data_IF_302799994310
#
_entry.id   IF_302799994310
#
_cell.length_a   1.000
_cell.length_b   1.000
_cell.length_c   1.000
_cell.angle_alpha   90.00
_cell.angle_beta   90.00
_cell.angle_gamma   90.00
#
_symmetry.space_group_name_H-M   'P 1'
#
loop_
_entity.id
_entity.type
_entity.pdbx_description
1 polymer ?
#
# COMPACT_ATOMS: atom_id res chain seq x y z
N UNK A 1 14.90 -15.63 -17.04
CA UNK A 1 13.22 -15.48 -17.98
C UNK A 1 13.80 -14.27 -18.18
N UNK A 2 13.88 -13.60 -19.71
CA UNK A 2 13.43 -12.56 -20.19
C UNK A 2 12.07 -12.74 -20.45
N UNK A 3 11.27 -12.44 -19.24
CA UNK A 3 9.53 -12.31 -19.22
C UNK A 3 8.66 -11.26 -19.49
N UNK A 4 9.63 -10.08 -19.86
CA UNK A 4 8.63 -8.82 -20.51
C UNK A 4 9.06 -8.62 -21.68
N UNK A 5 6.86 -8.92 -22.73
CA UNK A 5 7.95 -8.73 -23.98
C UNK A 5 7.64 -7.37 -24.61
N UNK A 6 7.74 -6.61 -23.71
CA UNK A 6 8.07 -4.92 -23.61
C UNK A 6 7.40 -4.11 -22.63
N UNK A 7 8.36 -2.90 -21.70
CA UNK A 7 8.00 -1.92 -20.85
C UNK A 7 6.56 -1.78 -20.64
N UNK A 8 6.54 -1.56 -19.71
CA UNK A 8 5.02 -0.83 -19.02
C UNK A 8 5.10 0.22 -18.33
N UNK A 9 4.12 1.24 -18.30
CA UNK A 9 4.48 1.98 -17.52
C UNK A 9 3.44 2.58 -16.94
N UNK A 10 3.22 3.09 -15.61
CA UNK A 10 2.43 3.91 -14.84
C UNK A 10 2.19 5.01 -15.55
N UNK A 11 0.37 5.91 -16.41
CA UNK A 11 0.57 6.68 -16.91
C UNK A 11 -0.61 7.79 -16.31
N UNK A 12 -1.18 6.89 -15.25
CA UNK A 12 -2.44 7.99 -14.42
C UNK A 12 -2.42 7.44 -13.35
N UNK A 13 -3.14 7.87 -12.33
CA UNK A 13 -3.31 7.11 -10.85
C UNK A 13 -4.26 8.67 -10.75
N UNK A 14 -5.74 7.73 -9.99
CA UNK A 14 -6.70 8.75 -8.93
C UNK A 14 -7.20 8.62 -8.06
N UNK A 15 -8.05 9.20 -7.46
CA UNK A 15 -8.18 8.33 -5.83
C UNK A 15 -9.43 9.08 -5.12
N UNK A 16 -10.73 8.16 -4.91
CA UNK A 16 -11.63 8.91 -4.19
C UNK A 16 -11.09 9.73 -3.20
N UNK A 17 -12.11 10.63 -2.28
CA UNK A 17 -11.94 11.07 -1.44
C UNK A 17 -11.93 10.40 -0.38
N UNK A 18 -11.04 9.86 0.46
CA UNK A 18 -10.97 8.60 1.83
C UNK A 18 -11.72 9.41 2.56
N UNK A 19 -12.67 8.72 3.84
CA UNK A 19 -12.82 9.04 4.51
C UNK A 19 -13.40 7.39 5.50
N UNK A 20 -13.70 7.99 7.20
CA UNK A 20 -13.90 6.43 8.02
C UNK A 20 -15.72 6.56 7.70
N UNK A 21 -16.10 7.11 7.08
CA UNK A 21 -17.49 6.47 6.27
C UNK A 21 -18.04 7.14 5.18
N UNK A 22 -18.74 6.80 3.81
CA UNK A 22 -18.80 7.63 2.71
C UNK A 22 -20.18 7.23 2.70
N UNK A 23 -21.30 7.56 3.46
CA UNK A 23 -22.98 7.76 3.61
C UNK A 23 -23.01 8.14 1.97
N UNK A 24 -22.97 9.20 1.64
CA UNK A 24 -23.16 10.27 0.37
C UNK A 24 -22.80 9.66 -0.64
N UNK A 25 -22.07 8.34 -0.87
CA UNK A 25 -22.01 7.70 -2.50
C UNK A 25 -21.96 6.17 -1.96
N UNK A 26 -23.02 5.71 -3.11
CA UNK A 26 -22.60 4.35 -3.65
C UNK A 26 -21.06 3.71 -3.80
N UNK A 27 -20.87 2.37 -4.28
CA UNK A 27 -19.86 2.14 -4.43
C UNK A 27 -19.22 2.50 -5.92
N UNK A 28 -20.56 2.14 -6.84
CA UNK A 28 -20.24 2.87 -8.29
C UNK A 28 -19.75 4.01 -8.32
N UNK A 29 -20.69 4.92 -7.57
CA UNK A 29 -19.82 6.55 -7.68
C UNK A 29 -18.65 6.95 -6.60
N UNK A 30 -18.32 5.97 -5.71
CA UNK A 30 -16.88 6.38 -5.14
C UNK A 30 -15.46 5.74 -6.06
N UNK A 31 -16.21 4.74 -6.94
CA UNK A 31 -15.32 3.85 -8.14
C UNK A 31 -15.11 4.76 -9.23
N UNK A 32 -16.42 5.82 -8.92
CA UNK A 32 -15.77 6.70 -10.28
C UNK A 32 -15.36 7.88 -10.46
N UNK A 33 -15.58 8.33 -9.19
CA UNK A 33 -14.75 9.65 -8.58
C UNK A 33 -13.23 9.17 -9.13
N UNK A 34 -12.70 7.77 -8.75
CA UNK A 34 -11.16 7.47 -8.39
C UNK A 34 -10.69 7.11 -10.36
N UNK A 35 -11.51 6.60 -10.98
CA UNK A 35 -11.33 6.72 -12.34
C UNK A 35 -11.31 7.53 -12.98
N UNK A 36 -12.57 8.70 -12.86
CA UNK A 36 -11.92 9.76 -13.50
C UNK A 36 -10.87 11.41 -13.53
N UNK A 37 -10.08 10.61 -12.24
CA UNK A 37 -9.41 11.47 -11.86
C UNK A 37 -7.85 10.34 -12.04
N UNK A 38 -7.88 9.69 -12.49
CA UNK A 38 -7.11 9.01 -13.13
C UNK A 38 -6.97 9.05 -14.87
N UNK A 39 -7.70 9.04 -15.34
CA UNK A 39 -8.29 9.27 -16.61
C UNK A 39 -8.18 11.06 -17.07
N UNK A 40 -8.13 11.68 -16.20
CA UNK A 40 -7.70 13.12 -16.36
C UNK A 40 -6.20 13.42 -15.58
N UNK A 41 -5.73 12.29 -15.15
CA UNK A 41 -4.13 12.98 -14.84
C UNK A 41 -3.61 12.04 -16.15
N UNK A 42 -4.22 11.25 -16.55
CA UNK A 42 -3.08 10.36 -17.84
C UNK A 42 -4.00 11.12 -19.05
N UNK A 43 -4.86 11.98 -19.27
CA UNK A 43 -4.96 12.80 -20.68
C UNK A 43 -5.65 12.15 -21.68
N UNK A 44 -6.58 10.80 -21.08
CA UNK A 44 -7.28 10.03 -21.47
C UNK A 44 -8.37 10.00 -21.29
N UNK A 45 -9.73 9.00 -22.14
CA UNK A 45 -10.79 9.26 -22.37
C UNK A 45 -11.17 7.02 -21.65
N UNK A 46 -11.94 6.95 -21.52
CA UNK A 46 -11.95 5.51 -21.40
C UNK A 46 -11.80 4.60 -22.41
N UNK A 47 -12.25 5.33 -23.84
CA UNK A 47 -11.75 4.43 -25.09
C UNK A 47 -10.91 4.13 -25.51
N UNK A 48 -9.79 5.01 -25.05
CA UNK A 48 -8.35 4.31 -24.81
C UNK A 48 -7.96 3.45 -23.79
N UNK A 49 -8.90 2.73 -23.24
CA UNK A 49 -8.75 1.64 -22.07
C UNK A 49 -8.90 0.09 -23.23
N UNK A 50 -8.24 -0.63 -22.86
CA UNK A 50 -8.92 -1.99 -23.41
C UNK A 50 -9.44 -2.50 -22.56
N UNK A 51 -8.75 -2.93 -21.34
CA UNK A 51 -9.15 -4.06 -20.26
C UNK A 51 -9.18 -3.37 -19.06
N UNK A 52 -10.21 -3.60 -17.80
CA UNK A 52 -10.30 -3.15 -16.47
C UNK A 52 -10.29 -4.11 -15.46
N UNK A 53 -9.83 -3.97 -14.48
CA UNK A 53 -9.26 -4.74 -13.50
C UNK A 53 -9.94 -4.15 -12.73
N UNK A 54 -11.06 -5.30 -11.53
CA UNK A 54 -11.61 -4.67 -10.26
C UNK A 54 -11.12 -5.55 -9.13
N UNK A 55 -11.10 -5.13 -8.31
CA UNK A 55 -10.70 -5.90 -6.55
C UNK A 55 -11.13 -5.21 -5.37
N UNK A 56 -11.76 -5.78 -4.63
CA UNK A 56 -11.99 -5.74 -3.15
C UNK A 56 -11.79 -6.87 -2.32
N UNK A 57 -12.26 -6.88 -0.96
CA UNK A 57 -12.49 -7.97 0.04
C UNK A 57 -13.79 -8.37 -0.41
N UNK A 58 -14.82 -8.04 -0.51
CA UNK A 58 -16.34 -8.16 -0.78
C UNK A 58 -16.63 -8.42 1.01
N UNK A 59 -15.82 -8.70 1.47
CA UNK A 59 -16.37 -9.21 2.81
C UNK A 59 -17.22 -8.05 4.05
N UNK A 60 -16.98 -6.61 3.47
CA UNK A 60 -17.22 -5.44 4.14
C UNK A 60 -18.68 -5.05 3.59
N UNK A 61 -18.72 -5.23 2.52
CA UNK A 61 -20.17 -4.69 1.81
C UNK A 61 -21.13 -5.79 1.97
N UNK A 62 -20.52 -6.81 1.94
CA UNK A 62 -21.55 -8.00 1.94
C UNK A 62 -22.62 -8.34 0.53
N UNK A 63 -21.65 -7.21 -0.13
CA UNK A 63 -21.83 -7.82 -1.99
C UNK A 63 -21.40 -8.53 -2.92
N UNK A 64 -21.87 -9.88 -3.01
CA UNK A 64 -21.07 -10.56 -3.79
C UNK A 64 -20.72 -10.25 -5.17
N UNK A 65 -19.17 -10.15 -5.78
CA UNK A 65 -19.22 -9.84 -7.10
C UNK A 65 -19.81 -8.50 -7.41
N UNK A 66 -19.22 -7.62 -6.59
CA UNK A 66 -19.63 -6.02 -6.76
C UNK A 66 -19.24 -5.64 -8.23
N UNK A 67 -17.95 -6.06 -9.07
CA UNK A 67 -18.00 -5.85 -10.73
C UNK A 67 -18.55 -5.80 -11.20
N UNK A 68 -19.92 -6.74 -10.96
CA UNK A 68 -21.34 -6.31 -11.87
C UNK A 68 -21.68 -5.12 -11.63
N UNK A 69 -22.11 -4.45 -10.46
CA UNK A 69 -22.23 -3.54 -10.10
C UNK A 69 -21.53 -1.69 -10.54
N UNK A 70 -20.43 -2.77 -10.47
CA UNK A 70 -19.53 -1.46 -10.80
C UNK A 70 -19.03 -0.88 -12.45
N UNK A 71 -19.54 -1.70 -13.32
CA UNK A 71 -19.45 -1.25 -14.94
C UNK A 71 -19.86 0.02 -14.82
N UNK A 72 -21.05 0.41 -14.74
CA UNK A 72 -21.25 2.39 -15.06
C UNK A 72 -20.02 3.25 -14.32
N UNK A 73 -19.86 2.66 -13.49
CA UNK A 73 -18.90 3.71 -12.11
C UNK A 73 -17.74 3.65 -12.91
N UNK A 74 -17.40 2.48 -13.03
CA UNK A 74 -15.81 1.85 -13.81
C UNK A 74 -15.48 1.94 -15.11
N UNK A 75 -16.77 2.25 -16.01
CA UNK A 75 -16.55 2.62 -17.26
C UNK A 75 -16.71 1.39 -17.99
N UNK A 76 -16.37 0.21 -17.31
CA UNK A 76 -15.98 -0.86 -18.02
C UNK A 76 -16.93 -1.92 -19.32
N UNK A 77 -17.64 -0.93 -19.47
CA UNK A 77 -18.92 -1.41 -20.51
C UNK A 77 -18.78 -1.60 -21.99
N UNK A 78 -18.79 -3.08 -22.34
CA UNK A 78 -18.04 -3.38 -23.32
C UNK A 78 -17.04 -3.64 -23.37
N UNK A 79 -16.01 -4.13 -22.55
CA UNK A 79 -14.66 -4.41 -22.64
C UNK A 79 -14.03 -5.43 -21.41
N UNK A 80 -13.09 -6.22 -21.68
CA UNK A 80 -12.84 -7.50 -20.92
C UNK A 80 -12.90 -6.85 -20.01
N UNK A 81 -13.31 -7.10 -18.49
CA UNK A 81 -12.45 -7.19 -17.25
C UNK A 81 -12.53 -8.47 -16.53
N UNK A 82 -11.47 -8.36 -15.34
CA UNK A 82 -10.81 -9.57 -14.81
C UNK A 82 -10.90 -8.96 -13.27
N UNK A 83 -11.31 -9.80 -12.13
CA UNK A 83 -11.72 -10.01 -11.11
C UNK A 83 -10.79 -10.54 -10.33
N UNK A 84 -10.11 -9.75 -9.17
CA UNK A 84 -9.11 -10.14 -8.10
C UNK A 84 -9.40 -9.65 -6.80
N UNK A 85 -9.27 -10.71 -5.93
CA UNK A 85 -9.25 -10.78 -4.54
C UNK A 85 -8.08 -11.25 -3.52
N UNK A 86 -7.19 -10.97 -2.89
CA UNK A 86 -6.34 -11.16 -2.16
C UNK A 86 -6.14 -10.63 -0.97
N UNK A 87 -6.93 -10.64 -0.29
CA UNK A 87 -6.98 -9.87 0.86
C UNK A 87 -6.35 -8.44 0.98
N UNK A 88 -5.48 -8.00 1.87
CA UNK A 88 -4.96 -6.76 1.96
C UNK A 88 -3.78 -6.73 0.90
N UNK A 89 -3.64 -7.34 -0.15
CA UNK A 89 -2.94 -7.33 -1.02
C UNK A 89 -3.14 -7.16 -2.30
N UNK A 90 -4.92 -7.89 -2.37
CA UNK A 90 -6.00 -7.37 -3.39
C UNK A 90 -5.27 -6.19 -4.48
N UNK A 91 -4.79 -5.08 -4.25
CA UNK A 91 -4.47 -4.16 -4.71
C UNK A 91 -3.10 -3.90 -5.67
N UNK A 92 -2.47 -4.41 -4.83
CA UNK A 92 -0.92 -5.14 -5.08
C UNK A 92 -0.82 -5.75 -6.44
N UNK A 93 -2.07 -6.82 -6.02
CA UNK A 93 -1.81 -7.91 -7.00
C UNK A 93 -2.57 -7.65 -8.29
N UNK A 94 -3.29 -6.73 -8.21
CA UNK A 94 -4.34 -5.58 -9.42
C UNK A 94 -3.13 -4.85 -10.24
N UNK A 95 -2.18 -4.29 -9.54
CA UNK A 95 -1.10 -3.93 -10.05
C UNK A 95 -0.14 -4.94 -10.99
N UNK A 96 0.11 -6.01 -10.11
CA UNK A 96 1.03 -7.06 -10.48
C UNK A 96 0.21 -7.73 -12.02
N UNK A 97 -1.11 -7.97 -12.07
CA UNK A 97 -2.05 -8.23 -13.23
C UNK A 97 -2.00 -7.35 -14.21
N UNK A 98 -2.19 -5.89 -13.97
CA UNK A 98 -1.90 -5.08 -15.08
C UNK A 98 -0.59 -4.38 -15.62
N UNK A 99 0.57 -4.88 -15.17
CA UNK A 99 1.44 -5.69 -15.92
C UNK A 99 1.81 -6.34 -16.66
N UNK A 100 1.56 -7.30 -15.93
CA UNK A 100 1.56 -8.49 -17.02
C UNK A 100 0.76 -8.65 -18.44
N UNK A 101 -0.29 -8.31 -17.95
CA UNK A 101 -1.17 -7.76 -18.94
C UNK A 101 -1.02 -7.13 -20.01
N UNK A 102 -0.66 -6.07 -19.59
CA UNK A 102 0.24 -5.36 -20.79
C UNK A 102 1.13 -5.56 -21.26
N UNK A 103 2.45 -5.90 -20.32
CA UNK A 103 3.77 -6.57 -21.00
C UNK A 103 3.83 -7.65 -21.45
N UNK A 104 2.90 -8.76 -21.44
CA UNK A 104 2.02 -9.89 -22.60
C UNK A 104 1.93 -9.86 -23.49
N UNK A 105 1.42 -8.17 -24.45
CA UNK A 105 0.50 -7.81 -25.09
C UNK A 105 -0.45 -8.31 -25.47
N UNK A 106 -1.15 -8.77 -24.53
CA UNK A 106 -2.44 -9.48 -24.78
C UNK A 106 -3.70 -7.58 -24.66
N UNK A 107 -2.97 -6.69 -24.01
CA UNK A 107 -3.66 -5.53 -24.18
C UNK A 107 -2.49 -4.37 -24.02
N UNK A 108 -3.17 -3.13 -24.46
CA UNK A 108 -1.85 -1.89 -24.48
C UNK A 108 -2.42 -1.38 -23.16
N UNK A 109 -3.78 -1.00 -22.74
CA UNK A 109 -3.85 -0.52 -21.81
C UNK A 109 -4.45 -0.64 -21.10
N UNK A 110 -4.19 -1.00 -20.00
CA UNK A 110 -4.99 -1.61 -18.55
C UNK A 110 -5.20 -0.56 -17.21
N UNK A 111 -6.86 -0.24 -17.13
CA UNK A 111 -6.98 0.15 -15.77
C UNK A 111 -7.10 -0.75 -14.67
N UNK A 112 -6.62 -0.30 -13.60
CA UNK A 112 -6.47 -1.29 -12.35
C UNK A 112 -7.32 -0.17 -11.27
N UNK A 113 -8.64 -0.89 -10.28
CA UNK A 113 -9.03 -0.55 -9.86
C UNK A 113 -9.00 -0.84 -7.87
N UNK A 114 -9.03 -0.38 -7.42
CA UNK A 114 -9.26 -1.43 -5.97
C UNK A 114 -9.94 -0.51 -5.46
N UNK A 115 -10.89 -1.19 -4.23
CA UNK A 115 -12.07 -0.59 -3.80
C UNK A 115 -12.30 -0.79 -2.11
N UNK A 116 -12.64 -0.31 -1.48
CA UNK A 116 -13.68 -0.59 -0.29
C UNK A 116 -14.43 0.31 0.29
N UNK A 117 -15.67 -0.54 0.52
CA UNK A 117 -16.61 0.76 2.13
C UNK A 117 -16.50 -0.23 3.16
N UNK A 118 -15.16 -0.04 4.20
CA UNK A 118 -15.27 -1.04 5.29
C UNK A 118 -16.15 -1.13 6.41
N UNK A 119 -16.87 0.40 6.13
CA UNK A 119 -17.99 0.43 7.63
C UNK A 119 -19.34 0.74 7.08
N UNK A 120 -19.57 -0.33 6.03
CA UNK A 120 -20.56 -0.83 5.50
C UNK A 120 -20.69 -1.92 6.28
N UNK A 121 -19.75 -2.91 6.95
CA UNK A 121 -20.23 -4.36 7.46
C UNK A 121 -19.03 -4.15 8.76
N UNK A 122 -18.73 -5.37 9.54
CA UNK A 122 -18.02 -5.24 10.27
C UNK A 122 -16.04 -5.46 10.09
N UNK A 123 -15.66 -4.26 10.23
CA UNK A 123 -14.56 -4.48 10.10
C UNK A 123 -13.67 -5.11 9.93
N UNK A 124 -13.19 -5.17 11.80
CA UNK A 124 -12.31 -6.13 12.57
C UNK A 124 -13.07 -7.46 12.23
N UNK A 125 -14.04 -7.85 12.51
CA UNK A 125 -14.56 -9.45 12.08
C UNK A 125 -13.99 -9.66 10.45
N UNK A 126 -14.51 -8.80 9.59
CA UNK A 126 -13.72 -9.32 8.22
C UNK A 126 -12.46 -9.47 7.70
N UNK A 127 -11.21 -8.16 9.08
CA UNK A 127 -10.10 -8.58 8.90
C UNK A 127 -9.70 -10.16 9.47
N UNK A 128 -10.38 -10.52 10.44
CA UNK A 128 -9.73 -12.00 11.02
C UNK A 128 -10.44 -13.06 10.90
N UNK A 129 -10.93 -12.92 9.84
CA UNK A 129 -12.00 -14.59 9.30
C UNK A 129 -11.16 -14.56 8.06
N UNK A 130 -10.53 -14.36 7.58
CA UNK A 130 -9.16 -14.89 6.82
C UNK A 130 -8.88 -16.45 6.63
N UNK A 131 -8.63 -16.92 7.82
CA UNK A 131 -8.46 -18.42 7.64
C UNK A 131 -9.76 -19.52 8.15
N UNK A 132 -9.43 -20.38 7.75
CA UNK A 132 -10.74 -21.74 8.17
C UNK A 132 -11.00 -21.62 9.48
N UNK A 133 -12.23 -22.01 9.85
CA UNK A 133 -12.72 -21.63 11.26
C UNK A 133 -12.10 -22.76 12.24
N UNK A 134 -11.96 -23.89 11.85
CA UNK A 134 -10.97 -24.50 13.09
C UNK A 134 -9.60 -23.96 12.94
N UNK A 135 -9.02 -23.43 12.32
CA UNK A 135 -7.65 -22.94 12.33
C UNK A 135 -7.66 -21.09 12.79
N UNK A 136 -8.41 -20.56 12.56
CA UNK A 136 -8.77 -18.95 12.34
C UNK A 136 -9.18 -18.74 13.80
N UNK A 137 -9.79 -19.23 14.92
CA UNK A 137 -10.71 -19.11 15.71
C UNK A 137 -9.89 -18.35 16.86
N UNK A 138 -8.56 -18.02 16.60
CA UNK A 138 -7.24 -17.41 17.72
C UNK A 138 -6.37 -16.37 17.16
N UNK A 139 -6.42 -16.38 15.90
CA UNK A 139 -5.95 -15.17 14.98
C UNK A 139 -6.63 -14.25 14.75
N UNK A 140 -6.53 -13.14 15.63
CA UNK A 140 -6.74 -11.67 15.50
C UNK A 140 -5.50 -10.98 15.23
N UNK A 141 -5.73 -9.73 14.33
CA UNK A 141 -4.97 -9.12 13.91
C UNK A 141 -3.92 -8.26 14.95
N UNK A 142 -4.70 -7.71 15.50
CA UNK A 142 -4.73 -7.03 17.02
C UNK A 142 -3.56 -7.83 17.98
N UNK A 143 -3.76 -9.26 17.93
CA UNK A 143 -2.62 -10.32 18.44
C UNK A 143 -0.96 -10.10 17.94
N UNK A 144 -1.38 -10.54 16.67
CA UNK A 144 -0.47 -10.61 15.29
C UNK A 144 0.63 -9.21 15.85
N UNK A 145 0.06 -7.98 15.89
CA UNK A 145 0.31 -6.72 16.22
C UNK A 145 1.02 -6.96 17.78
N UNK A 146 0.81 -7.01 18.63
CA UNK A 146 0.66 -7.30 20.18
C UNK A 146 1.70 -8.10 20.58
N UNK A 147 2.29 -8.96 19.45
CA UNK A 147 3.79 -9.90 19.14
C UNK A 147 4.81 -9.31 18.80
N UNK A 148 4.52 -8.08 17.88
CA UNK A 148 5.88 -7.90 17.22
C UNK A 148 5.80 -6.97 18.25
N UNK A 149 4.88 -6.22 18.89
CA UNK A 149 5.18 -5.24 19.82
C UNK A 149 6.50 -5.87 21.12
N UNK A 150 5.95 -7.04 21.77
CA UNK A 150 6.47 -7.74 22.51
C UNK A 150 7.88 -7.89 22.19
N UNK A 151 8.50 -8.80 20.91
CA UNK A 151 9.31 -8.98 20.38
C UNK A 151 10.03 -7.53 20.32
N UNK A 152 9.99 -6.45 20.23
CA UNK A 152 10.52 -5.33 20.00
C UNK A 152 10.97 -4.71 21.28
N UNK A 153 10.43 -5.11 22.31
CA UNK A 153 10.28 -4.74 24.06
C UNK A 153 11.51 -5.58 24.22
N UNK A 154 11.54 -6.90 24.08
CA UNK A 154 12.58 -8.08 24.55
C UNK A 154 13.61 -7.64 23.58
N UNK A 155 14.06 -6.87 22.55
CA UNK A 155 15.22 -6.46 22.03
C UNK A 155 15.54 -5.91 22.45
N UNK A 156 14.70 -4.09 22.52
CA UNK A 156 15.24 -3.42 22.71
C UNK A 156 15.11 -2.13 23.78
N UNK A 157 14.40 -2.82 24.65
CA UNK A 157 13.99 -2.41 25.96
C UNK A 157 12.48 -1.69 25.74
N UNK A 158 12.13 -1.42 26.68
CA UNK A 158 10.34 -1.20 26.89
C UNK A 158 10.25 0.30 26.33
N UNK A 159 11.03 1.24 27.15
CA UNK A 159 10.69 2.23 27.19
C UNK A 159 11.24 2.89 25.31
N UNK A 160 12.39 2.21 24.79
CA UNK A 160 13.03 2.60 23.44
C UNK A 160 11.69 2.37 22.64
N UNK A 161 11.11 0.78 22.84
CA UNK A 161 11.02 0.50 21.74
C UNK A 161 9.15 1.17 21.67
N UNK A 162 8.60 1.51 22.51
CA UNK A 162 7.74 2.32 22.34
C UNK A 162 8.16 4.30 22.57
N UNK A 163 8.65 4.23 22.62
CA UNK A 163 8.96 5.71 21.78
C UNK A 163 9.05 5.43 20.18
N UNK A 164 9.54 4.69 19.94
CA UNK A 164 10.24 4.26 18.61
C UNK A 164 8.71 4.17 17.70
N UNK A 165 7.62 3.23 18.39
CA UNK A 165 6.36 3.24 17.80
C UNK A 165 5.42 3.87 17.44
N UNK A 166 5.67 5.17 18.76
CA UNK A 166 5.14 6.47 18.96
C UNK A 166 5.51 7.14 17.87
N UNK A 167 6.89 7.48 17.65
CA UNK A 167 7.60 8.02 16.75
C UNK A 167 7.12 7.85 15.25
N UNK A 168 7.06 6.38 15.06
CA UNK A 168 6.68 5.87 13.73
C UNK A 168 5.52 6.83 13.30
N UNK A 169 4.27 6.64 14.53
CA UNK A 169 3.03 6.99 14.57
C UNK A 169 3.06 8.46 13.72
N UNK A 170 3.75 9.30 14.60
CA UNK A 170 4.03 10.44 14.60
C UNK A 170 4.38 11.37 13.21
N UNK A 171 5.04 10.54 12.60
CA UNK A 171 5.97 10.80 11.39
C UNK A 171 4.75 10.59 10.55
N UNK A 172 4.22 9.42 10.55
CA UNK A 172 3.35 9.06 9.42
C UNK A 172 2.27 10.07 9.56
N UNK A 173 1.73 11.06 10.87
CA UNK A 173 0.72 11.52 11.05
C UNK A 173 1.22 12.88 10.20
N UNK A 174 2.67 13.42 10.84
CA UNK A 174 3.00 14.87 9.64
C UNK A 174 2.88 14.84 8.25
N UNK A 175 3.56 13.25 8.02
CA UNK A 175 3.14 13.08 6.25
C UNK A 175 1.73 13.07 5.82
N UNK A 176 0.89 12.54 6.28
CA UNK A 176 -0.88 12.97 6.36
C UNK A 176 -1.30 14.05 6.20
N UNK A 177 -0.62 15.23 6.93
CA UNK A 177 -1.04 16.50 7.29
C UNK A 177 -0.97 17.61 5.84
N UNK A 178 0.36 16.34 5.11
CA UNK A 178 0.58 17.09 3.82
C UNK A 178 0.01 16.73 2.36
N UNK A 179 -1.06 15.60 3.02
CA UNK A 179 -1.73 14.78 1.93
C UNK A 179 -2.94 15.52 2.04
N UNK A 180 -3.35 15.76 1.13
CA UNK A 180 -4.84 15.89 0.88
C UNK A 180 -6.14 15.11 0.95
N UNK A 181 -5.37 13.72 0.09
CA UNK A 181 -6.40 12.94 0.28
C UNK A 181 -5.83 11.87 1.34
N UNK A 182 -5.35 12.28 2.71
CA UNK A 182 -5.01 11.05 3.75
C UNK A 182 -6.52 12.07 4.73
N UNK A 183 -6.95 11.00 5.13
CA UNK A 183 -8.34 11.37 5.76
C UNK A 183 -8.11 11.30 7.66
N UNK A 184 -7.16 10.27 8.07
CA UNK A 184 -6.85 10.51 8.93
C UNK A 184 -5.66 11.40 10.01
N UNK A 185 -5.60 12.53 10.35
CA UNK A 185 -4.91 13.56 10.50
C UNK A 185 -4.92 14.31 11.74
N UNK A 186 -4.00 13.25 12.70
CA UNK A 186 -4.30 13.86 14.10
C UNK A 186 -3.89 14.61 14.49
N UNK A 187 -2.42 15.67 13.81
CA UNK A 187 -1.88 16.85 14.23
C UNK A 187 -1.03 16.48 15.63
N UNK A 188 -0.31 15.38 15.48
CA UNK A 188 0.03 14.90 17.06
C UNK A 188 1.28 15.71 17.15
N UNK A 189 1.95 16.22 18.56
CA UNK A 189 2.84 17.00 19.02
C UNK A 189 3.72 15.77 19.46
N UNK A 190 4.98 15.91 18.96
CA UNK A 190 6.34 14.92 19.22
C UNK A 190 6.57 15.53 20.64
N UNK A 191 6.15 16.16 20.93
CA UNK A 191 6.38 16.51 22.73
C UNK A 191 5.81 15.63 23.54
N UNK A 192 4.71 15.15 23.23
CA UNK A 192 3.65 14.76 23.91
C UNK A 192 3.40 13.12 23.53
N UNK A 193 4.40 12.54 22.93
CA UNK A 193 3.71 11.46 22.04
C UNK A 193 3.83 10.08 23.32
N UNK A 194 4.57 10.23 24.56
CA UNK A 194 4.49 9.28 25.75
C UNK A 194 2.92 9.68 26.35
N UNK A 195 2.47 10.32 26.97
CA UNK A 195 0.98 10.94 27.17
C UNK A 195 -0.80 10.64 26.14
N UNK A 196 -0.10 10.85 24.99
CA UNK A 196 -0.79 10.24 23.60
C UNK A 196 -1.11 8.78 23.44
N UNK A 197 0.12 8.07 23.52
CA UNK A 197 -0.03 6.98 23.38
C UNK A 197 -1.15 6.48 25.32
N UNK A 198 -0.58 6.99 25.90
CA UNK A 198 -1.48 6.44 27.38
C UNK A 198 -2.57 6.71 27.74
N UNK A 199 -2.68 7.89 27.04
CA UNK A 199 -4.57 8.38 26.50
C UNK A 199 -5.19 7.14 25.78
N UNK A 200 -4.66 6.57 24.77
CA UNK A 200 -5.26 5.80 23.83
C UNK A 200 -5.90 4.30 24.62
N UNK A 201 -6.66 4.27 23.83
CA UNK A 201 -7.38 2.42 24.50
C UNK A 201 -6.28 1.58 24.10
N UNK A 202 -5.86 0.49 25.06
CA UNK A 202 -5.05 0.05 25.22
C UNK A 202 -5.97 -1.70 23.79
N UNK A 203 -5.24 -2.28 23.07
CA UNK A 203 -5.75 -3.50 22.77
C UNK A 203 -4.98 -4.74 23.03
N UNK A 204 -4.29 -4.80 22.97
CA UNK A 204 -2.98 -6.56 23.36
C UNK A 204 -2.02 -5.73 23.90
N UNK A 205 -1.41 -6.12 24.96
CA UNK A 205 -0.33 -6.07 25.79
C UNK A 205 0.28 -4.48 25.21
N UNK A 206 1.22 -4.32 24.81
CA UNK A 206 1.56 -2.14 24.37
C UNK A 206 0.83 -2.24 23.53
N UNK A 207 0.42 -3.08 22.67
CA UNK A 207 -0.24 -2.26 21.40
C UNK A 207 -1.49 -2.06 21.66
N UNK A 208 -1.63 -0.33 21.01
CA UNK A 208 -2.51 1.00 21.76
C UNK A 208 -3.74 0.89 20.36
N UNK A 209 -4.89 1.48 20.53
CA UNK A 209 -5.71 2.34 19.24
C UNK A 209 -4.98 3.12 18.60
N UNK A 210 -3.88 3.96 19.27
CA UNK A 210 -3.05 4.77 18.33
C UNK A 210 -2.41 4.53 17.26
N UNK A 211 -1.59 3.16 17.87
CA UNK A 211 -0.86 2.70 16.87
C UNK A 211 -1.43 1.98 15.45
N UNK A 212 -2.72 1.62 15.77
CA UNK A 212 -3.22 1.28 14.30
C UNK A 212 -3.63 1.57 13.15
N UNK A 213 -3.47 1.42 11.92
CA UNK A 213 -3.91 1.53 10.45
C UNK A 213 -5.48 2.64 11.25
N UNK A 214 -5.82 3.71 10.19
CA UNK A 214 -7.23 3.96 9.62
C UNK A 214 -7.65 3.25 9.20
N UNK A 215 -9.53 2.70 9.38
CA UNK A 215 -10.36 2.38 8.49
C UNK A 215 -11.48 3.53 7.79
N UNK A 216 -11.12 2.92 6.30
CA UNK A 216 -11.54 4.08 5.65
C UNK A 216 -12.46 3.19 4.38
N UNK A 217 -13.17 4.16 3.85
CA UNK A 217 -14.28 4.10 2.50
C UNK A 217 -13.14 4.58 1.75
N UNK A 218 -13.17 4.17 0.22
CA UNK A 218 -12.36 4.39 -0.66
C UNK A 218 -12.06 3.80 -1.82
N UNK A 219 -11.63 4.56 -3.24
CA UNK A 219 -11.19 3.90 -4.14
C UNK A 219 -10.22 4.51 -5.15
N UNK A 220 -9.20 3.77 -5.29
CA UNK A 220 -8.02 3.79 -6.12
C UNK A 220 -8.02 3.41 -7.39
N UNK A 221 -7.74 3.98 -8.83
CA UNK A 221 -7.32 3.70 -9.73
C UNK A 221 -6.02 3.96 -10.60
N UNK A 222 -5.74 2.83 -11.06
CA UNK A 222 -4.31 3.03 -11.86
C UNK A 222 -4.19 2.97 -13.47
N UNK A 223 -3.35 3.55 -14.45
CA UNK A 223 -3.36 3.32 -15.56
C UNK A 223 -2.24 2.63 -15.91
N UNK A 224 -2.18 1.36 -16.19
CA UNK A 224 -1.12 0.98 -16.83
C UNK A 224 -1.03 0.77 -18.69
N UNK A 225 0.65 1.52 -19.23
CA UNK A 225 0.22 1.47 -21.11
C UNK A 225 1.70 0.86 -21.03
N UNK A 226 1.66 -0.04 -22.42
CA UNK A 226 2.57 0.06 -23.15
C UNK A 226 3.40 0.92 -23.62
N UNK A 227 4.74 0.90 -23.40
CA UNK A 227 6.06 1.59 -23.97
C UNK A 227 5.32 2.10 -25.67
N UNK A 228 4.81 1.58 -26.31
CA UNK A 228 4.20 2.55 -27.04
C UNK A 228 2.85 3.24 -27.54
N UNK A 229 1.95 3.21 -26.05
CA UNK A 229 1.55 3.76 -25.88
C UNK A 229 1.85 5.13 -24.99
N UNK A 230 2.94 5.16 -24.50
CA UNK A 230 3.52 5.89 -23.34
C UNK A 230 3.53 7.11 -24.43
N UNK A 231 4.35 6.55 -25.41
CA UNK A 231 4.89 7.55 -26.42
C UNK A 231 4.09 8.24 -27.69
N UNK A 232 2.66 7.42 -27.79
CA UNK A 232 1.46 8.04 -28.77
C UNK A 232 0.84 9.19 -27.73
N UNK A 233 0.99 8.86 -26.30
CA UNK A 233 -0.07 9.57 -25.63
C UNK A 233 1.41 10.79 -25.22
N UNK A 234 2.69 10.90 -25.28
CA UNK A 234 3.52 11.90 -24.73
C UNK A 234 3.38 12.16 -23.28
N UNK A 235 3.14 10.72 -22.41
CA UNK A 235 2.82 11.13 -20.93
C UNK A 235 3.76 11.20 -20.16
N UNK A 236 3.71 11.56 -19.08
CA UNK A 236 5.00 11.41 -17.92
C UNK A 236 4.63 10.39 -17.11
N UNK A 237 5.41 9.00 -17.52
CA UNK A 237 5.46 7.44 -16.64
C UNK A 237 6.08 7.78 -15.40
N UNK A 238 5.96 6.51 -15.00
CA UNK A 238 6.47 5.61 -13.84
C UNK A 238 6.48 4.42 -14.59
N UNK A 239 7.66 4.21 -14.80
CA UNK A 239 8.24 2.59 -15.07
C UNK A 239 8.03 1.59 -14.02
N UNK A 240 7.21 0.56 -14.88
CA UNK A 240 7.32 -0.81 -14.17
C UNK A 240 8.99 -1.23 -13.97
N UNK A 241 9.90 -1.30 -13.09
CA UNK A 241 10.84 -2.12 -13.59
C UNK A 241 10.97 -3.62 -12.95
N UNK A 242 9.97 -4.11 -11.74
CA UNK A 242 10.29 -5.82 -11.58
C UNK A 242 8.93 -5.52 -10.49
N UNK A 243 8.42 -6.68 -10.37
CA UNK A 243 7.29 -7.00 -8.82
C UNK A 243 7.64 -8.42 -8.20
N UNK A 244 7.46 -8.45 -6.95
CA UNK A 244 7.80 -10.16 -6.35
C UNK A 244 6.33 -10.34 -5.56
N UNK A 245 6.13 -11.71 -6.07
CA UNK A 245 4.92 -11.77 -4.86
C UNK A 245 5.66 -13.12 -4.14
N UNK A 246 5.02 -13.03 -2.27
CA UNK A 246 5.60 -14.02 -1.76
C UNK A 246 4.42 -14.53 -0.83
N UNK A 247 4.08 -15.94 -0.50
CA UNK A 247 3.13 -16.84 -0.07
C UNK A 247 3.87 -17.56 1.19
N UNK A 248 3.43 -17.54 2.12
CA UNK A 248 4.00 -18.50 3.27
C UNK A 248 2.57 -19.51 3.44
N UNK A 249 3.28 -21.22 3.98
CA UNK A 249 2.44 -22.28 4.31
C UNK A 249 2.27 -21.65 5.58
N UNK A 250 2.81 -20.85 6.28
CA UNK A 250 2.15 -21.21 8.07
C UNK A 250 1.77 -19.78 8.28
N UNK A 251 0.76 -19.80 8.62
CA UNK A 251 -0.07 -19.07 9.76
C UNK A 251 0.10 -18.38 10.96
N UNK A 252 1.33 -19.36 11.42
CA UNK A 252 1.78 -19.08 12.85
C UNK A 252 2.79 -18.32 13.04
N UNK A 253 2.17 -17.32 14.17
CA UNK A 253 2.93 -16.32 14.94
C UNK A 253 4.34 -16.91 15.37
N UNK A 254 4.50 -18.33 15.86
CA UNK A 254 5.35 -19.18 16.34
C UNK A 254 6.85 -19.13 14.62
N UNK A 255 6.41 -19.21 13.40
CA UNK A 255 6.93 -19.55 12.52
C UNK A 255 8.36 -18.83 12.74
N UNK A 256 9.50 -20.12 12.90
CA UNK A 256 11.00 -19.35 13.14
C UNK A 256 11.82 -18.92 11.93
N UNK A 257 11.25 -19.44 10.48
CA UNK A 257 11.48 -19.05 9.40
C UNK A 257 11.59 -17.37 8.83
N UNK A 258 12.05 -17.19 7.76
CA UNK A 258 12.58 -15.49 7.15
C UNK A 258 10.65 -14.90 6.57
N UNK A 259 10.59 -13.81 7.22
CA UNK A 259 9.18 -13.54 7.00
C UNK A 259 9.15 -13.40 5.39
N UNK A 260 7.95 -13.34 5.20
CA UNK A 260 7.67 -13.01 3.82
C UNK A 260 7.89 -11.28 2.82
N UNK A 261 8.13 -10.89 3.83
CA UNK A 261 8.61 -9.17 3.46
C UNK A 261 10.27 -9.32 3.10
N UNK A 262 10.81 -9.98 3.88
CA UNK A 262 12.34 -10.76 4.00
C UNK A 262 12.66 -11.35 2.57
N UNK A 263 11.79 -12.32 1.95
CA UNK A 263 11.94 -13.43 1.11
C UNK A 263 11.65 -12.38 -0.24
N UNK A 264 10.63 -11.26 -0.35
CA UNK A 264 10.41 -10.69 -1.41
C UNK A 264 11.19 -9.62 -1.67
N UNK A 265 12.00 -8.82 -0.66
CA UNK A 265 13.02 -8.18 -0.97
C UNK A 265 14.25 -8.42 -1.32
N UNK A 266 14.90 -9.80 -0.13
CA UNK A 266 15.81 -10.45 -1.29
C UNK A 266 15.62 -11.32 -2.50
N UNK A 267 14.38 -11.51 -2.93
CA UNK A 267 14.40 -12.02 -4.46
C UNK A 267 14.22 -10.68 -5.48
N UNK A 268 13.55 -10.06 -5.05
CA UNK A 268 13.62 -8.69 -6.05
C UNK A 268 14.83 -7.65 -6.28
N UNK A 269 15.72 -7.45 -4.97
CA UNK A 269 17.02 -7.12 -4.71
C UNK A 269 18.01 -7.70 -5.97
N UNK A 270 17.73 -9.06 -5.45
CA UNK A 270 18.86 -9.57 -5.87
C UNK A 270 18.64 -9.48 -7.46
N UNK A 271 17.24 -9.73 -8.03
CA UNK A 271 17.56 -9.67 -9.46
C UNK A 271 17.51 -8.41 -9.89
N UNK A 272 17.57 -7.34 -9.28
CA UNK A 272 17.71 -6.17 -9.73
C UNK A 272 18.87 -5.20 -9.57
N UNK A 273 20.46 -6.28 -9.11
CA UNK A 273 20.87 -5.84 -8.97
C UNK A 273 21.24 -4.55 -7.38
N UNK A 274 19.74 -4.45 -6.74
CA UNK A 274 20.07 -3.50 -5.38
C UNK A 274 20.64 -3.96 -4.30
N UNK A 275 21.90 -3.61 -3.42
CA UNK A 275 22.74 -3.99 -2.83
C UNK A 275 22.72 -3.17 -1.36
N UNK A 276 22.48 -1.88 -1.97
CA UNK A 276 22.35 -0.93 -0.71
C UNK A 276 20.63 -0.25 -0.93
N UNK A 277 19.74 -0.47 -0.63
CA UNK A 277 18.33 -0.36 -1.09
C UNK A 277 18.18 1.26 -0.22
N UNK A 278 18.72 1.66 0.76
CA UNK A 278 18.26 3.22 1.23
C UNK A 278 19.25 4.27 -0.03
N UNK A 279 20.03 3.63 -0.36
CA UNK A 279 20.98 4.82 -1.43
C UNK A 279 20.59 4.75 -2.47
N UNK A 280 19.89 3.37 -3.36
CA UNK A 280 19.37 3.03 -4.61
C UNK A 280 18.07 3.04 -4.66
N UNK A 281 16.89 3.31 -3.45
CA UNK A 281 16.09 3.70 -3.47
C UNK A 281 15.63 4.95 -2.90
N UNK A 282 14.61 5.82 -3.96
CA UNK A 282 14.68 7.21 -2.86
C UNK A 282 13.41 7.36 -2.06
N UNK A 283 12.29 6.23 -1.95
CA UNK A 283 11.04 6.50 -1.55
C UNK A 283 10.48 5.11 -1.24
N UNK A 284 10.00 4.82 -0.39
CA UNK A 284 9.16 3.49 0.17
C UNK A 284 7.72 3.75 0.32
N UNK A 285 7.06 3.72 -0.22
CA UNK A 285 5.20 3.71 -0.11
C UNK A 285 4.94 2.29 0.48
N UNK A 286 5.05 2.34 1.93
CA UNK A 286 5.08 0.67 2.59
C UNK A 286 3.38 0.71 2.96
N UNK A 287 3.54 -0.95 2.73
CA UNK A 287 1.66 -1.03 3.39
C UNK A 287 1.99 -1.26 5.07
N UNK A 288 2.34 -0.31 6.21
CA UNK A 288 1.96 -0.19 7.45
C UNK A 288 0.60 -0.61 8.13
N UNK A 289 0.18 -1.40 8.60
CA UNK A 289 -0.74 -1.42 9.56
C UNK A 289 -0.87 -1.21 10.36
N UNK A 290 0.47 -1.22 11.05
CA UNK A 290 0.28 -0.36 12.22
C UNK A 290 2.07 -0.07 12.86
N UNK A 291 2.10 1.02 13.60
CA UNK A 291 3.48 1.65 14.12
C UNK A 291 4.05 0.51 14.48
N UNK A 292 4.13 -0.40 15.31
CA UNK A 292 4.69 -1.11 15.93
C UNK A 292 5.16 -2.26 14.02
N UNK A 293 4.37 -2.78 13.34
CA UNK A 293 4.54 -3.10 12.63
C UNK A 293 5.49 -2.45 11.52
N UNK A 294 5.43 -0.98 11.17
CA UNK A 294 6.18 0.16 10.64
C UNK A 294 7.80 0.16 10.89
N UNK A 295 7.73 0.08 12.04
CA UNK A 295 9.48 -0.01 12.74
C UNK A 295 10.02 -1.38 12.61
N UNK A 296 9.14 -2.38 12.85
CA UNK A 296 9.80 -3.89 12.24
C UNK A 296 10.10 -4.07 11.10
N UNK A 297 9.53 -3.77 9.93
CA UNK A 297 9.38 -4.31 9.01
C UNK A 297 10.70 -3.21 8.36
N UNK A 298 11.07 -2.07 8.47
CA UNK A 298 12.50 -1.52 8.26
C UNK A 298 13.28 -2.69 8.31
N UNK A 299 13.73 -3.27 8.94
CA UNK A 299 14.43 -4.39 9.47
C UNK A 299 14.45 -5.83 8.15
N UNK A 300 12.72 -6.07 7.76
CA UNK A 300 12.34 -6.63 7.23
C UNK A 300 12.73 -6.85 5.92
N UNK A 301 12.59 -6.07 5.50
CA UNK A 301 12.16 -5.26 3.94
C UNK A 301 13.69 -4.55 3.61
N UNK A 302 14.71 -4.77 4.25
CA UNK A 302 16.50 -5.04 4.53
C UNK A 302 17.13 -3.66 3.95
N UNK A 303 15.90 -2.86 4.47
CA UNK A 303 16.49 -1.13 4.95
C UNK A 303 17.44 -0.81 5.25
N UNK A 304 18.14 -1.62 6.44
CA UNK A 304 18.82 -1.36 7.75
C UNK A 304 19.61 -2.69 7.99
N UNK A 305 19.88 -3.31 8.94
CA UNK A 305 20.66 -4.03 9.76
C UNK A 305 19.38 -4.57 10.67
N UNK A 306 19.55 -5.91 11.27
CA UNK A 306 18.13 -6.24 11.88
C UNK A 306 18.46 -5.39 13.08
N UNK A 307 19.06 -4.79 14.14
CA UNK A 307 19.48 -4.11 14.86
C UNK A 307 19.60 -2.49 14.67
N UNK A 308 19.25 -2.30 13.90
CA UNK A 308 19.17 -0.27 13.40
C UNK A 308 17.80 0.06 13.14
N UNK A 309 16.63 -0.66 13.25
CA UNK A 309 15.53 0.00 12.40
C UNK A 309 14.97 0.86 13.68
N UNK A 310 15.20 0.50 14.91
CA UNK A 310 14.58 1.88 15.70
C UNK A 310 15.24 2.61 15.33
N UNK A 311 16.89 3.20 14.98
CA UNK A 311 17.62 4.18 14.55
C UNK A 311 17.12 4.94 13.27
N UNK A 312 16.88 4.13 12.89
CA UNK A 312 16.40 4.86 11.42
C UNK A 312 14.95 6.21 11.95
N UNK A 313 14.10 5.59 12.85
CA UNK A 313 13.25 6.00 13.31
C UNK A 313 13.19 7.54 13.86
N UNK A 314 14.41 6.75 15.52
CA UNK A 314 14.86 7.56 16.07
C UNK A 314 15.83 8.63 15.70
N UNK A 315 16.15 8.79 14.54
CA UNK A 315 17.12 10.15 13.72
C UNK A 315 16.29 10.31 12.62
N UNK A 316 14.92 10.03 12.68
CA UNK A 316 13.98 10.93 11.20
C UNK A 316 14.22 10.18 9.85
N UNK A 317 15.11 9.70 9.65
CA UNK A 317 15.95 9.09 8.76
C UNK A 317 14.77 8.43 7.84
N UNK A 318 13.47 8.06 8.18
CA UNK A 318 12.13 7.53 7.39
C UNK A 318 11.26 9.02 7.23
N UNK A 319 11.73 10.17 8.18
CA UNK A 319 10.67 11.14 7.54
C UNK A 319 10.67 12.17 5.96
N UNK A 320 9.68 13.05 6.15
CA UNK A 320 9.77 13.02 4.27
C UNK A 320 10.86 13.91 3.94
N UNK A 321 11.77 14.51 4.96
CA UNK A 321 13.15 15.25 4.35
C UNK A 321 13.94 14.36 4.86
N UNK A 322 13.50 13.10 5.61
CA UNK A 322 15.02 12.19 5.57
C UNK A 322 15.42 11.66 4.68
N UNK A 323 16.65 10.70 5.22
CA UNK A 323 17.63 10.21 4.03
C UNK A 323 16.80 9.33 3.13
N UNK A 324 15.73 8.49 3.88
CA UNK A 324 15.06 7.89 2.69
C UNK A 324 13.19 7.76 3.64
N UNK A 325 12.73 8.61 3.15
CA UNK A 325 11.69 8.67 3.16
C UNK A 325 10.08 7.68 2.65
N UNK A 326 9.91 7.43 3.91
CA UNK A 326 8.69 5.89 4.44
C UNK A 326 7.41 6.87 4.20
N UNK A 327 6.77 6.29 3.22
CA UNK A 327 5.36 6.55 3.33
C UNK A 327 5.02 8.58 3.38
N UNK A 328 5.62 9.13 2.27
CA UNK A 328 5.19 10.31 2.34
C UNK A 328 3.64 10.79 2.46
N UNK A 329 2.97 9.69 1.42
CA UNK A 329 1.94 9.97 1.82
C UNK A 329 0.86 10.15 3.50
N UNK A 330 1.35 9.21 4.11
CA UNK A 330 1.21 9.18 5.70
C UNK A 330 0.52 7.73 5.66
N UNK A 331 0.77 7.38 4.38
CA UNK A 331 0.89 5.17 4.71
C UNK A 331 -0.62 5.50 5.40
N UNK A 332 -0.73 3.49 5.27
CA UNK A 332 -1.79 3.02 5.91
C UNK A 332 -2.86 3.56 7.03
N UNK A 333 -1.56 4.16 7.69
CA UNK A 333 -2.19 4.73 9.18
C UNK A 333 -2.74 6.22 9.19
N UNK A 334 -2.79 6.47 7.21
CA UNK A 334 -3.53 7.73 7.19
C UNK A 334 -5.10 7.42 6.86
N UNK A 335 -4.21 6.20 5.60
CA UNK A 335 -5.97 5.89 4.47
C UNK A 335 -5.50 4.56 4.44
N UNK A 336 -7.10 3.42 4.88
CA UNK A 336 -6.71 2.45 4.73
C UNK A 336 -8.30 1.73 4.20
N UNK A 337 -8.64 1.96 3.05
CA UNK A 337 -9.81 1.05 2.21
C UNK A 337 -9.00 -0.29 1.64
N UNK A 338 -8.99 -1.28 2.50
CA UNK A 338 -8.33 -2.31 2.65
C UNK A 338 -7.86 -2.61 1.08
N UNK A 339 -9.28 -3.27 0.49
CA UNK A 339 -9.20 -3.87 -1.16
C UNK A 339 -7.99 -2.70 -1.95
N UNK A 340 -8.28 -1.69 -1.72
CA UNK A 340 -7.41 -0.25 -2.53
C UNK A 340 -6.11 -0.09 -2.13
N UNK A 341 -6.37 -0.28 -1.01
CA UNK A 341 -4.67 -0.11 -0.02
C UNK A 341 -3.52 -0.05 -0.69
N UNK A 342 -3.21 -1.44 -1.13
CA UNK A 342 -1.99 -1.88 -1.73
C UNK A 342 -2.10 -0.58 -3.10
N UNK A 343 -2.91 -0.97 -3.56
CA UNK A 343 -2.61 0.02 -5.00
C UNK A 343 -2.40 1.53 -4.51
N UNK A 344 -3.00 1.73 -3.53
CA UNK A 344 -2.78 3.31 -3.65
C UNK A 344 -1.08 3.34 -3.15
N UNK A 345 -0.77 2.48 -2.57
CA UNK A 345 0.47 2.48 -2.24
C UNK A 345 1.63 2.36 -3.68
N UNK A 346 1.30 1.92 -4.54
CA UNK A 346 1.45 1.94 -5.98
C UNK A 346 1.52 3.07 -6.53
N UNK A 347 -0.01 3.78 -6.15
CA UNK A 347 -0.09 5.01 -7.24
C UNK A 347 0.62 6.34 -6.64
N UNK A 348 0.98 5.96 -4.98
CA UNK A 348 1.76 6.67 -4.54
C UNK A 348 2.79 6.87 -5.00
N UNK A 349 3.29 5.51 -4.29
CA UNK A 349 5.34 5.57 -5.13
C UNK A 349 5.12 6.12 -6.88
N UNK A 350 4.09 6.11 -7.62
CA UNK A 350 4.08 6.18 -9.19
C UNK A 350 4.11 8.09 -9.10
N UNK A 351 3.36 8.51 -8.14
CA UNK A 351 3.16 10.05 -8.33
C UNK A 351 4.78 10.48 -7.69
N UNK A 352 5.04 10.14 -6.66
CA UNK A 352 6.18 10.63 -6.52
C UNK A 352 7.17 10.82 -7.53
N UNK A 353 7.67 9.47 -7.88
CA UNK A 353 8.27 9.44 -9.54
C UNK A 353 7.72 10.30 -10.54
N UNK A 354 6.68 10.71 -10.62
CA UNK A 354 6.11 11.54 -11.60
C UNK A 354 6.53 12.87 -11.53
N UNK A 355 6.72 13.44 -10.09
CA UNK A 355 6.33 15.08 -9.52
C UNK A 355 5.17 15.21 -9.41
N UNK A 356 4.01 14.51 -9.45
CA UNK A 356 2.50 14.56 -8.99
C UNK A 356 1.57 14.51 -7.87
N UNK A 357 2.86 13.98 -6.47
CA UNK A 357 2.35 14.51 -5.46
C UNK A 357 1.83 15.13 -4.89
N UNK A 358 1.97 16.34 -4.87
CA UNK A 358 1.61 17.38 -4.76
C UNK A 358 2.09 17.92 -3.10
N UNK A 359 1.45 18.70 -2.13
CA UNK A 359 2.10 19.28 -1.14
C UNK A 359 2.92 18.28 -0.20
N UNK A 360 2.81 16.75 -0.28
CA UNK A 360 3.59 15.41 0.12
C UNK A 360 4.69 15.17 -1.04
N UNK A 361 5.00 15.35 -2.15
CA UNK A 361 6.01 15.34 -3.05
C UNK A 361 7.28 15.11 -2.15
N UNK A 362 8.35 14.61 -2.14
CA UNK A 362 9.67 14.77 -1.90
C UNK A 362 10.34 15.72 -2.45
N UNK A 363 11.14 16.44 -1.64
CA UNK A 363 12.08 18.05 -1.99
C UNK A 363 12.31 17.22 -3.44
N UNK A 364 13.28 15.90 -2.94
CA UNK A 364 14.68 15.68 -3.80
C UNK A 364 13.90 14.93 -5.18
N UNK A 365 14.49 14.92 -6.14
CA UNK A 365 14.64 13.97 -7.13
C UNK A 365 13.94 12.28 -6.59
N UNK A 366 12.92 12.24 -7.42
CA UNK A 366 12.58 10.62 -7.00
C UNK A 366 12.80 9.79 -8.33
N UNK A 367 13.76 8.94 -8.61
CA UNK A 367 14.03 8.34 -9.28
C UNK A 367 13.62 7.19 -9.51
N UNK A 368 13.72 6.26 -8.12
CA UNK A 368 13.38 5.00 -7.81
C UNK A 368 12.09 5.01 -6.66
N UNK A 369 11.10 4.05 -6.90
CA UNK A 369 10.34 3.96 -5.87
C UNK A 369 9.75 2.28 -5.49
N UNK A 370 9.77 2.14 -4.15
CA UNK A 370 9.20 0.72 -4.04
C UNK A 370 7.87 1.23 -3.53
N UNK A 371 6.99 0.12 -3.90
CA UNK A 371 5.70 0.23 -2.92
C UNK A 371 5.31 -0.99 -2.17
N UNK A 372 4.75 -1.64 -1.40
CA UNK A 372 4.20 -3.09 -0.90
C UNK A 372 2.56 -3.20 -0.90
N UNK A 373 2.29 -4.34 -1.00
CA UNK A 373 1.30 -4.56 0.16
C UNK A 373 1.16 -6.42 0.66
N UNK A 374 0.31 -6.19 1.86
CA UNK A 374 0.26 -7.06 2.84
C UNK A 374 -0.59 -7.45 2.68
N UNK A 375 -0.59 -8.84 3.07
CA UNK A 375 -2.25 -10.11 2.82
C UNK A 375 -1.75 -10.76 4.23
N UNK A 376 -1.88 -10.32 5.60
CA UNK A 376 -2.16 -10.88 6.70
C UNK A 376 -1.08 -11.66 7.18
N UNK A 377 -0.10 -11.73 7.20
CA UNK A 377 1.24 -12.12 7.20
C UNK A 377 1.49 -13.20 6.44
N UNK A 378 0.83 -13.38 5.67
CA UNK A 378 0.68 -14.97 4.67
C UNK A 378 1.20 -14.38 3.02
N UNK A 379 0.87 -13.03 3.20
CA UNK A 379 0.89 -12.45 1.46
C UNK A 379 2.00 -11.13 1.52
N UNK A 380 3.20 -11.28 0.99
CA UNK A 380 4.01 -9.94 0.93
C UNK A 380 3.76 -9.59 -0.83
N UNK A 381 3.30 -8.51 -1.31
CA UNK A 381 3.52 -7.82 -2.41
C UNK A 381 4.70 -7.24 -2.62
N UNK A 382 5.63 -7.04 -3.59
CA UNK A 382 6.46 -5.64 -3.57
C UNK A 382 6.56 -5.52 -4.99
N UNK A 383 6.55 -4.27 -5.36
CA UNK A 383 6.58 -3.19 -6.87
C UNK A 383 7.69 -2.67 -6.84
N UNK A 384 8.94 -2.37 -7.72
CA UNK A 384 9.77 -1.53 -8.10
C UNK A 384 9.24 -0.73 -9.24
N UNK A 385 9.51 0.77 -9.22
CA UNK A 385 8.87 1.07 -10.29
C UNK A 385 10.10 2.76 -10.23
N UNK A 386 10.50 2.80 -11.49
CA UNK A 386 11.42 3.73 -12.04
C UNK A 386 10.88 5.00 -13.03
N UNK A 387 12.07 6.44 -12.75
CA UNK A 387 11.62 7.21 -13.66
C UNK A 387 12.17 6.70 -15.17
N UNK A 388 13.57 6.24 -15.22
CA UNK A 388 14.13 5.57 -16.09
C UNK A 388 13.76 4.50 -17.03
N UNK A 389 13.17 4.23 -17.91
CA UNK A 389 12.64 3.28 -18.69
C UNK A 389 14.12 1.90 -18.10
N UNK A 390 13.60 0.53 -17.99
CA UNK A 390 14.29 -0.86 -17.73
C UNK A 390 14.85 -0.94 -18.92
#
# INVERSE_FOLDING_TARGET
MDSKNRDVAIIGCGMSKFSSHREEVNQPEMVHEAVVEALQDARLSMDDVDCVLHGNMELFEMVHQPDMWHVLGSGAWGKPGIRLTTGGTTGATLACAADNLVASGLHDVVLAIGFEKLQEGHATGGITNMADPLWGRSLQTGALTGTTAQKLIEQFGEERAKDAAMKMRTIMDENAMRNKKAHRRLKLDRKHMKETAAGSPPLVGELRLIHMCSQSDGACAVIFASEEKVAQFGSNPAWVVDHETVHREETLIFSTGKSTHRVAAERLFARNGITDPVHEIDVFEMYDPSAWWGVDWLGEFMLCNKDEHLRMVEEDSIAMDGEFPVNPSGGVQASNPIGATALVRVAEAAMQIRGTAGDHQVARPVRRALASGFGGTLWTVLMLLSKEKP
#
